data_IF_283651172693
#
_entry.id   IF_283651172693
#
_cell.length_a   1.000
_cell.length_b   1.000
_cell.length_c   1.000
_cell.angle_alpha   90.00
_cell.angle_beta   90.00
_cell.angle_gamma   90.00
#
_symmetry.space_group_name_H-M   'P 1'
#
loop_
_entity.id
_entity.type
_entity.pdbx_description
1 polymer ?
#
# COMPACT_ATOMS: atom_id res chain seq x y z
N UNK A 1 42.45 -6.52 -4.29
CA UNK A 1 42.07 -7.59 -3.81
C UNK A 1 40.39 -8.00 -3.42
N UNK A 2 38.91 -7.79 -3.88
CA UNK A 2 38.10 -8.93 -3.87
C UNK A 2 37.89 -9.66 -2.41
N UNK A 3 36.75 -9.83 -2.47
CA UNK A 3 35.53 -9.88 -2.42
C UNK A 3 34.64 -10.32 -1.59
N UNK A 4 33.84 -9.99 -0.91
CA UNK A 4 31.97 -9.89 -1.72
C UNK A 4 30.93 -9.45 -0.32
N UNK A 5 30.34 -8.42 -0.83
CA UNK A 5 28.79 -8.37 -0.32
C UNK A 5 28.14 -9.03 -1.01
N UNK A 6 27.23 -9.87 -0.50
CA UNK A 6 25.68 -9.66 -0.82
C UNK A 6 24.74 -10.63 -0.69
N UNK A 7 23.69 -10.69 0.15
CA UNK A 7 22.44 -11.74 0.05
C UNK A 7 22.16 -11.93 1.38
N UNK A 8 20.44 -12.25 1.27
CA UNK A 8 19.76 -11.07 1.81
C UNK A 8 18.26 -12.04 3.19
N UNK A 9 18.08 -11.32 3.98
CA UNK A 9 17.38 -11.88 5.40
C UNK A 9 15.80 -12.06 4.46
N UNK A 10 15.68 -13.27 4.30
CA UNK A 10 14.30 -13.31 4.03
C UNK A 10 13.65 -14.58 4.90
N UNK A 11 13.05 -14.51 6.23
CA UNK A 11 12.09 -15.24 7.27
C UNK A 11 11.70 -14.80 8.17
N UNK A 12 9.79 -14.45 7.87
CA UNK A 12 8.89 -14.21 8.97
C UNK A 12 7.76 -13.46 7.91
N UNK A 13 6.59 -14.83 7.36
CA UNK A 13 5.65 -14.76 7.36
C UNK A 13 5.05 -15.49 7.88
N UNK A 14 4.01 -15.25 9.37
CA UNK A 14 3.22 -16.05 9.30
C UNK A 14 2.03 -15.49 10.45
N UNK A 15 0.88 -14.63 10.43
CA UNK A 15 0.25 -14.48 11.15
C UNK A 15 -0.80 -13.35 10.62
N UNK A 16 -1.95 -12.99 9.75
CA UNK A 16 -3.15 -12.02 9.94
C UNK A 16 -4.34 -12.98 9.67
N UNK A 17 -5.36 -12.45 10.05
CA UNK A 17 -6.74 -13.74 9.84
C UNK A 17 -7.52 -13.19 8.71
N UNK A 18 -8.11 -14.49 8.24
CA UNK A 18 -9.29 -13.93 7.66
C UNK A 18 -10.33 -13.41 7.86
N UNK A 19 -11.33 -12.72 6.76
CA UNK A 19 -12.65 -12.83 7.03
C UNK A 19 -13.42 -11.91 5.69
N UNK A 20 -14.34 -11.80 5.42
CA UNK A 20 -15.38 -12.20 4.10
C UNK A 20 -15.56 -10.83 3.31
N UNK A 21 -16.37 -11.06 2.04
CA UNK A 21 -17.71 -10.46 1.41
C UNK A 21 -17.44 -10.76 0.11
N UNK A 22 -18.05 -11.42 -0.66
CA UNK A 22 -19.66 -11.38 -0.92
C UNK A 22 -19.96 -10.93 -2.70
N UNK A 23 -20.47 -11.49 -3.36
CA UNK A 23 -20.95 -11.50 -4.48
C UNK A 23 -20.29 -12.35 -5.93
N UNK A 24 -21.17 -13.39 -6.18
CA UNK A 24 -22.63 -13.79 -6.22
C UNK A 24 -22.55 -14.06 -7.43
N UNK A 25 -23.13 -14.70 -8.55
CA UNK A 25 -23.75 -15.47 -9.33
C UNK A 25 -23.91 -16.42 -9.81
N UNK A 26 -25.18 -17.43 -10.00
CA UNK A 26 -25.51 -18.98 -10.23
C UNK A 26 -26.58 -18.77 -10.98
N UNK A 27 -27.52 -19.92 -11.54
CA UNK A 27 -26.71 -20.67 -12.71
C UNK A 27 -27.45 -20.48 -13.78
N UNK A 28 -27.70 -21.52 -15.22
CA UNK A 28 -28.35 -22.75 -14.48
C UNK A 28 -28.16 -24.25 -15.65
N UNK A 29 -28.22 -25.29 -14.70
CA UNK A 29 -29.10 -26.70 -14.79
C UNK A 29 -28.42 -27.47 -16.45
N UNK A 30 -28.61 -28.38 -16.04
CA UNK A 30 -28.73 -29.71 -17.23
C UNK A 30 -28.05 -31.06 -17.68
N UNK A 31 -27.88 -32.02 -16.05
CA UNK A 31 -28.00 -33.38 -16.60
C UNK A 31 -27.93 -34.01 -17.70
N UNK A 32 -27.78 -35.43 -18.12
CA UNK A 32 -27.52 -36.18 -17.07
C UNK A 32 -26.70 -37.75 -17.29
N UNK A 33 -26.37 -38.64 -16.82
CA UNK A 33 -26.40 -39.92 -16.62
C UNK A 33 -25.62 -40.88 -17.32
N UNK A 34 -25.08 -41.91 -15.99
CA UNK A 34 -24.76 -43.18 -16.15
C UNK A 34 -24.35 -44.04 -17.52
N UNK A 35 -23.25 -44.46 -16.47
CA UNK A 35 -22.99 -45.92 -17.29
C UNK A 35 -23.45 -47.30 -17.39
N UNK A 36 -23.82 -48.39 -18.12
CA UNK A 36 -24.53 -48.97 -18.81
C UNK A 36 -23.82 -50.24 -19.57
N UNK A 37 -23.66 -51.67 -19.25
CA UNK A 37 -22.60 -52.44 -19.40
C UNK A 37 -23.81 -53.27 -20.11
N UNK A 38 -23.92 -54.16 -22.02
CA UNK A 38 -23.88 -55.05 -21.76
C UNK A 38 -23.42 -55.55 -23.06
N UNK A 39 -22.99 -57.10 -23.19
CA UNK A 39 -22.17 -57.57 -24.63
C UNK A 39 -23.03 -57.65 -25.26
N UNK A 40 -22.61 -58.23 -26.42
CA UNK A 40 -23.48 -59.26 -27.37
C UNK A 40 -22.77 -59.07 -28.59
N UNK A 41 -22.71 -59.82 -29.21
CA UNK A 41 -21.74 -60.44 -30.63
C UNK A 41 -22.46 -60.69 -31.90
N UNK A 42 -21.49 -61.16 -32.72
CA UNK A 42 -21.96 -61.96 -34.25
C UNK A 42 -22.10 -60.91 -35.09
N UNK A 43 -22.59 -60.80 -36.90
CA UNK A 43 -21.47 -61.32 -37.64
C UNK A 43 -21.29 -60.27 -39.05
N UNK A 44 -20.10 -60.19 -39.45
CA UNK A 44 -19.74 -59.62 -40.30
C UNK A 44 -20.30 -59.32 -42.31
N UNK A 45 -19.83 -58.08 -42.97
CA UNK A 45 -19.77 -58.07 -43.97
C UNK A 45 -19.02 -57.31 -44.55
N UNK A 46 -18.19 -57.47 -45.43
CA UNK A 46 -16.96 -57.02 -46.39
C UNK A 46 -17.64 -56.64 -47.61
N UNK A 47 -17.27 -55.20 -48.17
CA UNK A 47 -17.01 -55.05 -49.19
C UNK A 47 -16.22 -53.98 -49.73
N UNK A 48 -14.70 -54.46 -49.57
CA UNK A 48 -13.97 -54.00 -50.60
C UNK A 48 -14.26 -53.14 -51.32
N UNK A 49 -13.30 -51.58 -51.61
CA UNK A 49 -12.66 -51.96 -52.42
C UNK A 49 -11.98 -50.21 -52.13
N UNK A 50 -10.56 -50.81 -51.85
CA UNK A 50 -9.25 -50.52 -52.16
C UNK A 50 -9.06 -49.26 -53.18
N UNK A 51 -8.86 -47.91 -52.75
CA UNK A 51 -8.40 -46.78 -53.41
C UNK A 51 -8.49 -45.63 -52.56
N UNK A 52 -7.24 -44.90 -51.78
CA UNK A 52 -6.67 -44.30 -51.98
C UNK A 52 -5.15 -44.49 -51.00
N UNK A 53 -4.28 -44.82 -51.35
CA UNK A 53 -2.87 -45.19 -50.24
C UNK A 53 -2.45 -43.44 -50.60
N UNK A 54 -2.91 -42.36 -50.34
CA UNK A 54 -1.88 -41.03 -50.49
C UNK A 54 -0.98 -41.41 -48.88
N UNK A 55 0.36 -41.47 -49.03
CA UNK A 55 1.17 -41.82 -48.17
C UNK A 55 1.18 -40.51 -46.97
N UNK A 56 0.38 -39.90 -46.12
CA UNK A 56 0.43 -39.78 -44.90
C UNK A 56 2.30 -40.02 -44.03
N UNK A 57 2.74 -39.66 -44.56
CA UNK A 57 3.68 -39.84 -43.77
C UNK A 57 4.72 -38.87 -43.82
N UNK A 58 4.48 -37.46 -45.16
CA UNK A 58 5.20 -36.07 -45.21
C UNK A 58 4.64 -35.30 -44.49
N UNK A 59 2.91 -35.41 -44.58
CA UNK A 59 2.52 -33.97 -43.91
C UNK A 59 2.01 -33.67 -42.58
N UNK A 60 2.86 -34.75 -41.67
CA UNK A 60 2.29 -34.76 -40.19
C UNK A 60 3.16 -34.39 -39.55
N UNK A 61 4.41 -33.99 -39.49
CA UNK A 61 5.76 -33.71 -38.98
C UNK A 61 5.72 -31.93 -39.36
N UNK A 62 5.46 -31.79 -40.33
CA UNK A 62 5.12 -29.77 -40.86
C UNK A 62 4.10 -29.27 -40.04
N UNK A 63 2.92 -30.06 -39.79
CA UNK A 63 1.51 -29.73 -39.09
C UNK A 63 2.17 -29.86 -37.35
N UNK A 64 2.87 -30.10 -37.12
CA UNK A 64 3.22 -31.01 -35.56
C UNK A 64 4.04 -29.44 -35.17
N UNK A 65 5.52 -29.23 -36.48
CA UNK A 65 6.69 -28.04 -36.39
C UNK A 65 5.84 -26.88 -36.52
N UNK A 66 4.81 -26.39 -37.01
CA UNK A 66 3.80 -25.04 -37.05
C UNK A 66 2.66 -25.20 -35.86
N UNK A 67 2.42 -26.51 -35.78
CA UNK A 67 1.53 -26.30 -34.06
C UNK A 67 2.28 -25.75 -32.74
N UNK A 68 3.53 -26.70 -32.82
CA UNK A 68 4.52 -26.25 -31.55
C UNK A 68 5.14 -24.87 -32.10
N UNK A 69 5.45 -24.26 -32.90
CA UNK A 69 5.81 -23.14 -33.17
C UNK A 69 4.64 -21.92 -32.32
N UNK A 70 3.31 -22.46 -33.29
CA UNK A 70 2.21 -21.72 -32.88
C UNK A 70 2.25 -21.69 -31.32
N UNK A 71 1.92 -22.76 -30.92
CA UNK A 71 1.88 -22.50 -29.51
C UNK A 71 3.12 -22.15 -28.67
N UNK A 72 4.01 -22.08 -28.72
CA UNK A 72 5.16 -20.99 -28.37
C UNK A 72 5.33 -19.82 -28.61
N UNK A 73 4.62 -19.20 -29.97
CA UNK A 73 4.20 -18.01 -30.06
C UNK A 73 3.46 -17.40 -29.01
N UNK A 74 2.10 -18.41 -29.26
CA UNK A 74 0.71 -17.56 -28.02
C UNK A 74 0.99 -17.30 -26.70
N UNK A 75 1.86 -18.85 -26.07
CA UNK A 75 2.32 -19.05 -25.13
C UNK A 75 3.46 -17.73 -24.58
N UNK A 76 4.49 -17.97 -25.57
CA UNK A 76 5.20 -16.45 -25.72
C UNK A 76 4.99 -15.09 -26.03
N UNK A 77 3.55 -14.98 -26.83
CA UNK A 77 3.05 -13.51 -26.59
C UNK A 77 2.08 -13.25 -25.28
N UNK A 78 1.75 -13.98 -25.18
CA UNK A 78 0.37 -13.99 -23.66
C UNK A 78 1.48 -13.51 -22.39
N UNK A 79 2.75 -14.29 -22.59
CA UNK A 79 3.98 -13.42 -21.10
C UNK A 79 3.83 -12.17 -21.23
N UNK A 80 4.35 -11.78 -22.55
CA UNK A 80 4.39 -10.38 -22.87
C UNK A 80 3.58 -9.43 -22.31
N UNK A 81 2.52 -10.04 -22.89
CA UNK A 81 1.21 -8.62 -22.20
C UNK A 81 0.95 -9.09 -20.83
N UNK A 82 1.32 -9.59 -20.13
CA UNK A 82 1.07 -10.23 -18.66
C UNK A 82 2.46 -9.57 -18.09
N UNK A 83 3.05 -9.31 -18.68
CA UNK A 83 4.56 -8.51 -18.16
C UNK A 83 4.26 -6.75 -18.39
N UNK A 84 4.10 -6.43 -19.28
CA UNK A 84 3.72 -5.08 -20.07
C UNK A 84 2.69 -4.52 -19.18
N UNK A 85 1.76 -5.41 -18.62
CA UNK A 85 0.52 -5.01 -17.95
C UNK A 85 0.81 -5.26 -16.43
N UNK A 86 1.71 -6.08 -15.80
CA UNK A 86 2.10 -5.76 -14.99
C UNK A 86 3.42 -4.67 -14.32
N UNK A 87 4.11 -4.42 -15.21
CA UNK A 87 5.14 -3.16 -15.68
C UNK A 87 4.39 -1.95 -15.69
N UNK A 88 3.15 -1.68 -16.41
CA UNK A 88 2.53 -0.41 -16.20
C UNK A 88 1.67 -0.49 -14.95
N UNK A 89 1.13 -1.66 -14.65
CA UNK A 89 0.53 -1.49 -13.00
C UNK A 89 1.52 -0.79 -12.06
N UNK A 90 2.70 -1.35 -12.24
CA UNK A 90 4.30 -0.98 -11.25
C UNK A 90 4.68 0.43 -11.45
N UNK A 91 4.52 1.12 -12.94
CA UNK A 91 4.92 2.39 -13.36
C UNK A 91 4.14 3.06 -12.95
N UNK A 92 2.66 3.11 -13.27
CA UNK A 92 1.27 3.42 -12.44
C UNK A 92 1.81 3.74 -11.25
N UNK A 93 1.80 2.82 -10.39
CA UNK A 93 2.20 2.62 -8.95
C UNK A 93 3.24 3.53 -8.18
N UNK A 94 4.25 3.38 -9.35
CA UNK A 94 5.61 4.20 -8.65
C UNK A 94 5.54 5.94 -9.31
N UNK A 95 4.78 6.09 -10.55
CA UNK A 95 4.42 7.38 -10.37
C UNK A 95 3.68 7.53 -9.67
N UNK A 96 2.74 7.16 -9.13
CA UNK A 96 1.44 7.87 -7.83
C UNK A 96 2.50 7.60 -6.90
N UNK A 97 3.49 7.23 -6.29
CA UNK A 97 4.25 7.10 -4.83
C UNK A 97 5.00 8.27 -5.25
N UNK A 98 5.94 8.73 -6.38
CA UNK A 98 6.31 10.08 -6.67
C UNK A 98 5.97 11.35 -6.52
N UNK A 99 4.54 11.59 -7.18
CA UNK A 99 3.35 12.79 -6.71
C UNK A 99 3.21 12.68 -5.50
N UNK A 100 2.92 11.62 -4.46
CA UNK A 100 2.93 11.71 -3.02
C UNK A 100 4.02 12.25 -2.72
N UNK A 101 4.98 11.72 -2.90
CA UNK A 101 6.55 11.87 -2.70
C UNK A 101 6.63 13.86 -2.60
N UNK A 102 6.92 13.83 -3.95
CA UNK A 102 6.43 15.40 -4.20
C UNK A 102 5.42 16.49 -3.53
N UNK A 103 4.82 15.93 -3.23
CA UNK A 103 3.04 16.69 -2.31
C UNK A 103 3.34 16.67 -0.87
N UNK A 104 3.95 15.97 -0.48
CA UNK A 104 4.29 15.29 0.97
C UNK A 104 6.09 15.75 1.52
N UNK A 105 6.50 16.67 0.14
CA UNK A 105 7.91 16.94 0.37
C UNK A 105 7.61 18.31 1.19
N UNK A 106 8.95 18.56 2.25
CA UNK A 106 8.85 20.04 2.83
C UNK A 106 10.53 19.79 3.08
N UNK A 107 11.20 20.99 2.96
CA UNK A 107 12.46 20.95 3.24
C UNK A 107 13.30 20.77 4.41
N UNK A 108 13.98 19.54 5.00
CA UNK A 108 14.30 19.27 6.45
C UNK A 108 14.61 20.67 7.29
N UNK A 109 14.33 21.39 8.15
CA UNK A 109 15.28 22.52 8.86
C UNK A 109 15.47 22.05 10.18
N UNK A 110 16.52 22.29 10.67
CA UNK A 110 16.76 22.69 12.24
C UNK A 110 16.42 22.64 13.49
N UNK A 111 15.44 24.19 12.98
CA UNK A 111 14.41 24.77 13.84
C UNK A 111 13.06 25.10 12.76
N UNK A 112 11.93 24.91 13.84
CA UNK A 112 11.21 26.06 13.16
C UNK A 112 9.83 26.81 13.86
N UNK A 113 9.56 27.68 13.50
CA UNK A 113 8.79 28.76 14.53
C UNK A 113 7.42 28.39 14.69
N UNK A 114 6.66 28.70 15.26
CA UNK A 114 5.15 28.46 15.45
C UNK A 114 4.51 28.93 14.40
N UNK A 115 4.93 30.79 13.98
CA UNK A 115 4.44 30.89 12.65
C UNK A 115 4.54 30.29 11.80
N UNK A 116 5.41 29.87 11.74
CA UNK A 116 6.07 28.96 10.31
C UNK A 116 5.25 27.82 10.09
N UNK A 117 4.74 26.72 11.24
CA UNK A 117 4.22 25.74 11.23
C UNK A 117 2.84 26.00 10.79
N UNK A 118 2.26 27.75 11.01
CA UNK A 118 0.83 27.43 10.94
C UNK A 118 0.68 27.79 9.44
N UNK A 119 1.53 28.15 8.34
CA UNK A 119 0.90 28.06 6.99
C UNK A 119 0.56 26.50 6.10
N UNK A 120 1.04 25.42 7.58
CA UNK A 120 1.24 23.78 7.02
C UNK A 120 0.21 23.28 7.77
N UNK A 121 -1.27 23.54 8.13
CA UNK A 121 -1.95 23.43 8.35
C UNK A 121 -3.26 22.64 7.36
N UNK A 122 -2.53 22.35 6.25
CA UNK A 122 -3.34 21.78 4.85
C UNK A 122 -4.50 22.73 4.13
N UNK A 123 -4.66 23.73 4.92
CA UNK A 123 -6.06 24.57 3.89
C UNK A 123 -5.34 25.61 3.07
N UNK A 124 -4.09 25.88 3.04
CA UNK A 124 -3.69 26.46 1.86
C UNK A 124 -3.25 25.63 0.52
N UNK A 125 -2.74 24.52 0.77
CA UNK A 125 -2.90 23.35 -0.34
C UNK A 125 -3.16 22.36 -0.23
N UNK A 126 -4.40 22.40 -0.87
CA UNK A 126 -5.22 21.12 -0.72
C UNK A 126 -4.77 19.63 -0.93
N UNK A 127 -3.61 20.05 -1.79
CA UNK A 127 -2.71 18.55 -1.83
C UNK A 127 -1.05 18.88 -0.72
N UNK A 128 -0.89 20.11 -0.25
CA UNK A 128 0.03 20.42 0.38
C UNK A 128 0.51 19.36 1.74
N UNK A 129 1.71 19.60 1.98
CA UNK A 129 2.24 18.73 3.49
C UNK A 129 1.75 19.64 4.93
N UNK A 130 1.68 18.90 5.02
CA UNK A 130 1.05 18.80 6.71
C UNK A 130 1.88 18.59 7.96
N UNK A 131 2.20 19.75 8.73
CA UNK A 131 2.90 19.66 10.08
C UNK A 131 2.51 19.99 11.33
N UNK A 132 3.03 19.20 12.22
CA UNK A 132 2.70 19.70 13.59
C UNK A 132 3.58 18.89 14.78
N UNK A 133 3.92 19.94 15.60
CA UNK A 133 5.03 19.71 16.68
C UNK A 133 4.39 18.82 17.61
N UNK A 134 5.16 18.07 18.02
CA UNK A 134 4.82 17.10 19.44
C UNK A 134 6.10 16.95 20.01
N UNK A 135 6.11 17.57 21.78
CA UNK A 135 7.15 17.39 22.27
C UNK A 135 8.53 17.70 22.16
N UNK A 136 7.99 19.22 21.13
CA UNK A 136 9.87 19.82 20.66
C UNK A 136 9.57 19.06 19.30
N UNK A 137 9.33 17.83 18.85
CA UNK A 137 9.87 17.49 17.57
C UNK A 137 8.61 17.94 16.72
N UNK A 138 8.79 18.70 15.44
CA UNK A 138 7.86 18.74 13.99
C UNK A 138 8.10 17.36 13.34
N UNK A 139 7.01 16.73 13.42
CA UNK A 139 6.79 15.96 12.25
C UNK A 139 5.96 16.36 10.91
N UNK A 140 6.21 15.60 9.59
CA UNK A 140 5.33 15.41 8.43
C UNK A 140 4.29 14.45 8.50
N UNK A 141 3.00 14.64 8.52
CA UNK A 141 2.35 14.05 9.11
C UNK A 141 0.93 13.36 7.54
N UNK A 142 1.43 14.15 6.34
CA UNK A 142 0.77 14.09 4.76
C UNK A 142 0.74 12.71 4.72
N UNK A 143 1.28 11.97 5.14
CA UNK A 143 0.69 10.32 4.85
C UNK A 143 -0.75 10.29 5.65
N UNK A 144 -1.01 10.91 6.90
CA UNK A 144 -2.23 10.65 7.57
C UNK A 144 -3.22 11.75 7.05
N UNK A 145 -2.80 12.62 5.96
CA UNK A 145 -3.94 13.40 5.56
C UNK A 145 -5.26 13.57 5.82
N UNK A 146 -6.00 12.38 5.71
CA UNK A 146 -7.42 11.95 5.94
C UNK A 146 -8.10 12.72 7.48
N UNK A 147 -6.69 12.66 8.06
CA UNK A 147 -7.22 12.69 9.69
C UNK A 147 -6.56 13.75 10.01
N UNK A 148 -5.48 14.42 9.85
CA UNK A 148 -4.67 16.00 9.93
C UNK A 148 -5.11 16.89 9.01
N UNK A 149 -5.64 16.62 7.95
CA UNK A 149 -5.95 17.30 6.89
C UNK A 149 -7.17 18.34 7.20
N UNK A 150 -7.76 18.89 6.22
CA UNK A 150 -8.97 20.05 6.41
C UNK A 150 -10.14 18.97 6.77
N UNK A 151 -11.08 19.01 7.39
CA UNK A 151 -12.21 18.23 8.01
C UNK A 151 -11.91 16.97 8.32
N UNK A 152 -11.02 17.16 9.02
CA UNK A 152 -10.21 15.38 9.44
C UNK A 152 -10.67 15.91 11.33
N UNK A 153 -10.49 14.45 11.85
CA UNK A 153 -11.13 14.93 13.11
C UNK A 153 -10.32 15.21 13.92
N UNK A 154 -8.45 15.05 13.21
CA UNK A 154 -7.34 15.35 14.48
C UNK A 154 -6.98 16.98 13.82
N UNK A 155 -7.84 17.84 13.00
CA UNK A 155 -7.23 18.79 12.14
C UNK A 155 -6.61 19.97 13.26
N UNK A 156 -7.56 19.91 14.43
CA UNK A 156 -7.33 20.97 15.63
C UNK A 156 -5.16 20.62 15.57
N UNK A 157 -4.54 19.29 15.47
CA UNK A 157 -3.29 19.35 15.70
C UNK A 157 -2.20 20.21 14.48
N UNK A 158 -3.19 20.27 13.18
CA UNK A 158 -2.11 20.60 12.33
C UNK A 158 -1.34 22.56 12.41
N UNK A 159 -0.56 22.47 11.63
CA UNK A 159 0.30 23.89 11.91
C UNK A 159 0.21 24.38 13.49
N UNK A 160 0.39 23.44 14.43
CA UNK A 160 0.33 24.01 15.59
C UNK A 160 1.38 23.31 16.95
N UNK A 161 1.66 23.60 18.18
CA UNK A 161 1.94 22.47 19.01
C UNK A 161 0.98 21.65 19.14
N UNK A 162 0.94 20.52 18.75
CA UNK A 162 -0.50 19.64 19.46
C UNK A 162 0.62 18.71 20.57
N UNK A 163 1.35 19.11 21.42
CA UNK A 163 2.00 18.49 22.67
C UNK A 163 0.96 18.23 23.82
N UNK A 164 0.30 19.88 24.38
CA UNK A 164 -0.70 19.39 25.42
C UNK A 164 -2.38 18.96 25.03
N UNK A 165 -2.58 19.13 24.14
CA UNK A 165 -3.41 18.44 23.20
C UNK A 165 -3.24 16.92 23.12
N UNK A 166 -2.31 16.37 22.84
CA UNK A 166 -1.77 14.84 22.67
C UNK A 166 -1.70 14.30 23.84
N UNK A 167 -1.35 15.25 25.43
CA UNK A 167 -0.71 14.52 26.32
C UNK A 167 -2.05 14.97 27.46
N UNK A 168 -3.26 15.46 26.93
CA UNK A 168 -4.65 15.20 27.27
C UNK A 168 -5.44 14.57 26.69
N UNK A 169 -5.08 14.14 25.32
CA UNK A 169 -6.11 13.54 24.62
C UNK A 169 -7.36 14.12 23.99
N UNK A 170 -7.17 15.31 24.00
CA UNK A 170 -7.96 16.06 23.75
C UNK A 170 -7.73 16.76 22.01
N UNK A 171 -9.36 16.99 21.46
CA UNK A 171 -9.58 16.95 20.39
C UNK A 171 -10.39 18.03 19.98
N UNK A 172 -10.28 19.36 20.97
CA UNK A 172 -10.74 20.48 20.91
C UNK A 172 -9.91 21.23 21.27
N UNK A 173 -10.19 22.69 21.25
CA UNK A 173 -9.72 23.69 22.03
C UNK A 173 -8.99 23.83 23.43
N UNK A 174 -8.30 24.10 23.64
CA UNK A 174 -8.12 23.49 25.30
C UNK A 174 -8.23 25.28 25.75
N UNK A 175 -8.68 25.56 26.64
CA UNK A 175 -8.84 26.79 27.46
C UNK A 175 -7.99 27.24 27.86
N UNK A 176 -7.83 28.69 27.65
CA UNK A 176 -6.62 29.34 28.49
C UNK A 176 -5.98 29.29 30.09
N UNK A 177 -6.81 28.93 30.33
CA UNK A 177 -6.77 28.42 32.64
C UNK A 177 -6.32 27.24 31.63
N UNK A 178 -6.78 26.16 31.05
CA UNK A 178 -6.10 24.93 30.98
C UNK A 178 -4.72 25.07 30.14
N UNK A 179 -4.71 25.82 29.66
CA UNK A 179 -2.93 25.93 28.91
C UNK A 179 -2.16 26.44 29.80
N UNK A 180 -2.51 26.80 31.10
CA UNK A 180 -1.90 27.29 31.96
C UNK A 180 -1.29 26.65 32.94
N UNK A 181 -1.88 25.48 33.40
CA UNK A 181 -1.69 24.22 33.87
C UNK A 181 -0.62 23.49 33.73
N UNK A 182 0.40 22.80 34.55
CA UNK A 182 2.06 21.86 34.24
C UNK A 182 1.12 20.69 34.11
N UNK A 183 1.68 20.13 32.63
CA UNK A 183 1.40 18.51 32.87
C UNK A 183 1.58 17.76 33.79
N UNK A 184 0.42 16.79 34.10
CA UNK A 184 0.55 15.87 35.23
C UNK A 184 1.19 14.55 34.86
N UNK A 185 1.89 13.49 35.55
CA UNK A 185 3.01 12.86 35.44
C UNK A 185 2.09 11.77 34.36
N UNK A 186 1.11 11.40 34.45
CA UNK A 186 -0.01 10.53 33.61
C UNK A 186 -0.01 11.08 32.23
N UNK A 187 -0.19 12.15 32.21
CA UNK A 187 -0.23 13.00 30.97
C UNK A 187 1.08 12.93 30.07
N UNK A 188 2.39 12.70 30.57
CA UNK A 188 3.55 13.30 30.49
C UNK A 188 3.70 11.62 29.62
N UNK A 189 3.34 10.48 30.49
CA UNK A 189 3.43 9.37 29.93
C UNK A 189 2.45 8.85 28.97
N UNK A 190 1.14 9.30 28.98
CA UNK A 190 0.55 9.43 27.76
C UNK A 190 1.34 9.91 26.23
N UNK A 191 1.40 11.30 26.61
CA UNK A 191 2.49 12.17 25.86
C UNK A 191 3.50 11.10 24.60
N UNK A 192 4.66 10.36 25.78
CA UNK A 192 5.74 9.56 25.83
C UNK A 192 5.52 8.09 24.80
N UNK A 193 3.77 8.20 24.80
CA UNK A 193 3.36 6.88 24.11
C UNK A 193 3.27 7.19 22.75
N UNK A 194 2.45 8.59 22.48
CA UNK A 194 2.45 8.75 21.43
C UNK A 194 3.64 9.18 20.36
N UNK A 195 4.50 9.64 20.95
CA UNK A 195 6.17 10.06 20.37
C UNK A 195 6.54 8.86 20.27
N UNK A 196 6.69 7.23 20.68
CA UNK A 196 6.53 5.96 20.08
C UNK A 196 6.34 5.67 18.42
N UNK A 197 4.70 6.58 18.74
CA UNK A 197 3.93 6.08 17.89
C UNK A 197 4.17 7.17 15.89
N UNK A 198 4.23 8.48 16.65
CA UNK A 198 4.81 9.24 15.62
C UNK A 198 6.20 8.99 15.12
N UNK A 199 7.13 8.76 15.66
CA UNK A 199 8.30 8.41 15.57
C UNK A 199 8.58 7.54 14.07
N UNK A 200 7.58 6.14 14.67
CA UNK A 200 7.44 5.04 13.89
C UNK A 200 6.92 5.25 12.56
N UNK A 201 6.09 6.29 12.77
CA UNK A 201 5.21 6.24 11.63
C UNK A 201 5.36 7.62 10.76
N UNK A 202 6.09 8.88 11.37
CA UNK A 202 6.01 10.22 10.27
C UNK A 202 7.30 10.59 10.62
N UNK A 203 7.41 11.32 9.28
CA UNK A 203 8.83 11.58 8.80
C UNK A 203 9.06 12.94 10.04
N UNK A 204 10.26 12.82 10.45
CA UNK A 204 10.94 14.32 11.33
C UNK A 204 11.77 14.97 10.00
N UNK A 205 11.36 16.12 10.47
CA UNK A 205 11.47 17.28 9.59
C UNK A 205 12.27 18.47 10.44
N UNK A 206 12.25 18.62 11.74
CA UNK A 206 13.05 19.53 12.67
C UNK A 206 12.18 19.10 14.43
N UNK A 207 12.90 20.63 14.81
CA UNK A 207 12.62 20.70 16.30
C UNK A 207 11.82 22.31 16.51
N UNK A 208 10.44 22.33 17.38
CA UNK A 208 10.30 23.56 17.62
C UNK A 208 10.97 24.33 18.73
N UNK A 209 11.51 25.53 18.05
CA UNK A 209 12.33 26.86 18.45
C UNK A 209 11.39 26.90 19.77
N UNK A 210 12.35 27.34 20.85
CA UNK A 210 11.89 27.77 22.06
C UNK A 210 11.21 26.80 22.97
N UNK A 211 11.26 25.33 22.89
CA UNK A 211 10.91 24.28 23.23
C UNK A 211 11.53 24.13 24.50
N UNK A 212 10.75 23.89 25.81
CA UNK A 212 11.55 23.30 26.86
C UNK A 212 11.11 21.81 27.13
N UNK A 213 12.24 20.93 27.00
CA UNK A 213 11.60 19.44 27.07
C UNK A 213 11.35 19.27 28.78
N UNK A 214 12.01 20.02 29.57
CA UNK A 214 11.53 19.81 30.89
C UNK A 214 10.29 19.88 31.78
N UNK A 215 9.77 21.01 30.70
CA UNK A 215 8.59 21.69 31.33
C UNK A 215 7.53 21.28 30.57
N UNK A 216 7.63 20.59 29.32
CA UNK A 216 6.77 20.62 28.17
C UNK A 216 6.43 21.50 27.74
N UNK A 217 6.41 22.67 27.64
CA UNK A 217 6.22 23.71 27.24
C UNK A 217 7.01 24.94 26.83
N UNK A 218 6.47 26.16 26.11
CA UNK A 218 6.98 27.18 25.12
C UNK A 218 8.06 27.80 25.90
N UNK A 219 9.06 28.09 26.03
CA UNK A 219 9.67 28.97 26.92
C UNK A 219 9.28 30.23 26.26
N UNK A 220 8.93 31.35 26.82
CA UNK A 220 8.58 33.12 27.30
C UNK A 220 9.58 33.57 26.85
N UNK A 221 10.54 34.15 25.76
CA UNK A 221 11.02 34.87 25.60
C UNK A 221 10.83 36.03 26.06
#
# INVERSE_FOLDING_TARGET
>A
FNHLATMPRSALALLAPALPLCGGFVPPNGSPRRFGTTNGAIHPQEKSMTALRLSVAGGAVATAIAGFAGWLYVDGSDDRERRRRREAEEAEYAAYEEERARQAYVEPREYWTEEELRAYDGTRDEDGPILFAADGVVFNVYKGRNFYGPGGEYHIFAGRDATRLLARTMVEEETEEDAKKPLNMAERAALAGWMITFKGKYEIVGKLEGFDPKTTSMTRM
#
